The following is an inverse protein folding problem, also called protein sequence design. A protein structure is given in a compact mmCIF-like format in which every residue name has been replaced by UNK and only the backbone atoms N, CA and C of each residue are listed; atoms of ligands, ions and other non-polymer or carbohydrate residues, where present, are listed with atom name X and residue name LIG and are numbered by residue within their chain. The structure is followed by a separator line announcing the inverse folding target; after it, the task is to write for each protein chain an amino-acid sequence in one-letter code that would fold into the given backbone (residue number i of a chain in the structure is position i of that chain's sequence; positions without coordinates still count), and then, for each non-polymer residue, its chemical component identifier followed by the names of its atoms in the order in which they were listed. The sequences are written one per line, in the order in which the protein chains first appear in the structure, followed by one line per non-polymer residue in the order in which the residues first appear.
data_IF_389582081142
#
_entry.id   IF_389582081142
#
_cell.length_a   1.000
_cell.length_b   1.000
_cell.length_c   1.000
_cell.angle_alpha   90.00
_cell.angle_beta   90.00
_cell.angle_gamma   90.00
#
_symmetry.space_group_name_H-M   'P 1'
#
loop_
_entity.id
_entity.type
_entity.pdbx_description
1 polymer ?
#
# COMPACT_ATOMS: atom_id res chain seq x y z
N UNK A 1 2.10 43.83 -64.96
CA UNK A 1 2.92 44.08 -64.10
C UNK A 1 2.72 44.88 -62.73
N UNK A 2 1.77 46.56 -63.00
CA UNK A 2 1.69 47.15 -62.03
C UNK A 2 0.64 46.41 -61.47
N UNK A 3 -0.22 46.50 -62.14
CA UNK A 3 -1.50 46.11 -60.95
C UNK A 3 -1.60 45.01 -60.26
N UNK A 4 -1.02 43.88 -61.05
CA UNK A 4 -0.86 42.61 -59.74
C UNK A 4 -0.51 42.53 -58.66
N UNK A 5 0.96 43.47 -58.53
CA UNK A 5 1.52 44.22 -57.25
C UNK A 5 0.79 45.32 -56.38
N UNK A 6 -0.29 45.96 -56.70
CA UNK A 6 -0.93 46.72 -56.49
C UNK A 6 -2.31 45.69 -55.59
N UNK A 7 -2.39 44.44 -56.49
CA UNK A 7 -3.11 43.42 -55.80
C UNK A 7 -2.91 42.87 -54.61
N UNK A 8 -1.59 42.43 -54.99
CA UNK A 8 -0.77 41.95 -53.57
C UNK A 8 -0.34 42.67 -52.37
N UNK A 9 -0.10 43.80 -52.62
CA UNK A 9 0.18 44.84 -51.83
C UNK A 9 -1.57 44.94 -50.63
N UNK A 10 -2.29 44.91 -51.24
CA UNK A 10 -4.07 45.04 -50.95
C UNK A 10 -4.43 43.56 -50.23
N UNK A 11 -4.09 42.74 -50.66
CA UNK A 11 -4.28 41.54 -49.92
C UNK A 11 -3.10 41.24 -48.17
N UNK A 12 -1.68 41.73 -48.36
CA UNK A 12 -1.13 41.50 -47.33
C UNK A 12 -1.87 42.18 -46.18
N UNK A 13 -2.14 43.66 -46.63
CA UNK A 13 -2.65 44.30 -45.72
C UNK A 13 -3.94 43.89 -45.16
N UNK A 14 -4.89 43.31 -45.98
CA UNK A 14 -6.33 42.60 -45.74
C UNK A 14 -5.50 41.15 -44.47
N UNK A 15 -4.91 40.97 -45.29
CA UNK A 15 -4.37 39.31 -44.21
C UNK A 15 -3.52 40.06 -42.75
N UNK A 16 -2.63 41.60 -42.82
CA UNK A 16 -1.97 41.57 -41.44
C UNK A 16 -3.15 41.88 -40.80
N UNK A 17 -4.26 42.97 -41.14
CA UNK A 17 -5.87 43.35 -40.39
C UNK A 17 -6.19 41.99 -39.78
N UNK A 18 -6.19 40.94 -40.47
CA UNK A 18 -7.12 39.57 -40.20
C UNK A 18 -6.21 38.88 -39.39
N UNK A 19 -4.76 39.22 -39.33
CA UNK A 19 -3.65 38.52 -38.59
C UNK A 19 -3.88 39.51 -37.07
N UNK A 20 -3.82 40.64 -36.79
CA UNK A 20 -4.10 41.46 -35.82
C UNK A 20 -5.55 41.29 -35.06
N UNK A 21 -6.68 41.52 -35.83
CA UNK A 21 -7.86 40.34 -35.64
C UNK A 21 -7.90 39.04 -34.75
N UNK A 22 -7.27 38.42 -35.05
CA UNK A 22 -6.88 36.77 -34.65
C UNK A 22 -6.06 37.40 -33.39
N UNK A 23 -4.88 38.11 -33.15
CA UNK A 23 -4.36 38.49 -32.02
C UNK A 23 -4.87 39.25 -31.13
N UNK A 24 -5.74 40.17 -31.53
CA UNK A 24 -6.69 40.56 -30.66
C UNK A 24 -8.03 39.47 -30.01
N UNK A 25 -8.41 38.58 -31.02
CA UNK A 25 -9.30 37.61 -30.40
C UNK A 25 -8.36 36.98 -29.25
N UNK A 26 -7.26 36.38 -29.75
CA UNK A 26 -6.45 35.67 -29.11
C UNK A 26 -5.37 35.90 -27.50
N UNK A 27 -5.13 37.85 -27.77
CA UNK A 27 -4.67 38.52 -26.65
C UNK A 27 -5.79 39.35 -25.87
N UNK A 28 -6.84 38.06 -25.85
CA UNK A 28 -8.39 38.44 -24.92
C UNK A 28 -8.00 37.05 -23.93
N UNK A 29 -7.24 37.27 -22.95
CA UNK A 29 -7.49 36.37 -21.91
C UNK A 29 -6.84 34.59 -21.88
N UNK A 30 -5.91 34.53 -21.34
CA UNK A 30 -6.04 32.61 -21.06
C UNK A 30 -7.81 32.49 -20.62
N UNK A 31 -8.41 31.49 -20.59
CA UNK A 31 -8.96 31.31 -19.52
C UNK A 31 -8.87 31.37 -18.21
N UNK A 32 -8.75 32.42 -17.58
CA UNK A 32 -8.48 32.05 -16.27
C UNK A 32 -10.10 31.20 -15.88
N UNK A 33 -9.50 30.08 -15.98
CA UNK A 33 -10.61 29.22 -14.92
C UNK A 33 -10.23 30.15 -13.60
N UNK A 34 -10.61 31.58 -13.03
CA UNK A 34 -11.23 31.82 -12.01
C UNK A 34 -11.42 30.34 -11.25
N UNK A 35 -10.55 30.11 -10.10
CA UNK A 35 -10.11 29.00 -9.65
C UNK A 35 -11.34 29.80 -8.30
N UNK A 36 -12.20 29.42 -8.68
CA UNK A 36 -13.13 30.14 -7.23
C UNK A 36 -12.57 28.96 -6.23
N UNK A 37 -11.86 28.11 -5.99
CA UNK A 37 -11.37 26.96 -5.18
C UNK A 37 -10.63 27.78 -4.36
N UNK A 38 -11.65 28.16 -3.21
CA UNK A 38 -10.54 28.02 -1.69
C UNK A 38 -9.48 27.33 -2.14
N UNK A 39 -8.19 27.36 -1.67
CA UNK A 39 -6.93 26.05 -1.06
C UNK A 39 -7.58 25.40 0.01
N UNK A 40 -8.89 25.07 0.56
CA UNK A 40 -10.13 24.45 1.05
C UNK A 40 -10.59 23.64 -0.06
N UNK A 41 -10.87 23.74 -1.22
CA UNK A 41 -11.61 23.06 -2.05
C UNK A 41 -10.81 21.95 -2.95
N UNK A 42 -9.32 22.46 -3.08
CA UNK A 42 -8.17 21.09 -3.83
C UNK A 42 -8.06 20.24 -3.31
N UNK A 43 -8.82 18.72 -4.10
CA UNK A 43 -8.58 17.38 -4.36
C UNK A 43 -6.90 17.00 -3.64
N UNK A 44 -6.96 16.36 -2.22
CA UNK A 44 -5.02 16.14 -1.84
C UNK A 44 -5.53 15.15 -2.01
N UNK A 45 -3.51 14.38 -2.46
CA UNK A 45 -3.55 13.16 -2.38
C UNK A 45 -2.51 12.32 -1.93
N UNK A 46 -2.46 11.55 -1.53
CA UNK A 46 -1.62 10.82 -0.98
C UNK A 46 -0.24 10.87 -1.66
N UNK A 47 0.95 11.08 -0.47
CA UNK A 47 2.03 11.16 -1.11
C UNK A 47 3.34 9.65 -0.92
N UNK A 48 2.99 8.59 -1.38
CA UNK A 48 3.91 7.63 -0.67
C UNK A 48 5.27 7.34 -1.10
N UNK A 49 6.10 7.41 0.33
CA UNK A 49 7.59 7.52 0.24
C UNK A 49 8.01 6.26 -0.79
N UNK A 50 9.13 6.45 -1.00
CA UNK A 50 9.46 5.44 -2.24
C UNK A 50 10.37 4.99 -0.94
N UNK A 51 10.06 3.78 -1.55
CA UNK A 51 11.37 2.46 -0.80
C UNK A 51 11.81 1.88 -1.92
N UNK A 52 13.21 1.58 -2.02
CA UNK A 52 14.17 0.31 -2.74
C UNK A 52 13.61 -0.91 -2.65
N UNK A 53 13.15 -1.03 -4.32
CA UNK A 53 12.73 -2.71 -4.57
C UNK A 53 13.57 -3.14 -3.78
N UNK A 54 13.41 -5.02 -3.38
CA UNK A 54 14.43 -5.94 -2.63
C UNK A 54 15.14 -6.72 -4.11
N UNK A 55 15.80 -6.52 -4.25
CA UNK A 55 16.76 -7.36 -5.25
C UNK A 55 17.17 -8.96 -4.98
N UNK A 56 17.21 -9.13 -6.40
CA UNK A 56 17.33 -10.90 -6.15
C UNK A 56 18.12 -11.04 -6.84
N UNK A 57 19.26 -12.16 -6.71
CA UNK A 57 20.44 -12.58 -7.51
C UNK A 57 19.99 -13.47 -8.62
N UNK A 58 20.99 -12.98 -9.94
CA UNK A 58 20.50 -14.03 -11.28
C UNK A 58 20.06 -15.23 -11.31
N UNK A 59 20.07 -15.98 -10.53
CA UNK A 59 19.39 -17.46 -10.04
C UNK A 59 18.44 -17.30 -9.91
N UNK A 60 17.76 -15.82 -9.64
CA UNK A 60 16.23 -15.84 -9.47
C UNK A 60 15.50 -15.92 -10.61
N UNK A 61 14.66 -16.71 -10.79
CA UNK A 61 13.46 -16.63 -11.93
C UNK A 61 12.62 -15.09 -11.53
N UNK A 62 12.61 -14.29 -12.63
CA UNK A 62 11.68 -13.18 -12.67
C UNK A 62 10.33 -13.34 -11.95
N UNK A 63 9.85 -14.41 -12.50
CA UNK A 63 8.47 -15.47 -11.78
C UNK A 63 8.60 -15.49 -10.76
N UNK A 64 10.03 -15.98 -9.86
CA UNK A 64 9.68 -16.41 -8.32
C UNK A 64 9.56 -14.89 -7.54
N UNK A 65 10.89 -14.07 -8.24
CA UNK A 65 10.92 -12.63 -7.63
C UNK A 65 10.34 -12.10 -7.46
N UNK A 66 8.95 -11.83 -8.41
CA UNK A 66 7.50 -11.39 -8.56
C UNK A 66 6.51 -11.92 -7.41
N UNK A 67 6.39 -12.87 -6.77
CA UNK A 67 5.22 -13.27 -6.16
C UNK A 67 6.08 -13.17 -4.76
N UNK A 68 7.58 -13.05 -4.62
CA UNK A 68 7.73 -12.58 -3.28
C UNK A 68 7.99 -11.08 -3.22
N UNK A 69 7.86 -10.11 -3.89
CA UNK A 69 7.62 -8.54 -3.82
C UNK A 69 6.22 -8.69 -3.85
N UNK A 70 4.91 -8.87 -4.12
CA UNK A 70 3.57 -9.29 -4.28
C UNK A 70 3.08 -9.73 -2.67
N UNK A 71 3.64 -10.48 -2.01
CA UNK A 71 3.48 -11.37 -0.86
C UNK A 71 4.48 -10.33 0.71
N UNK A 72 5.51 -10.69 -0.02
CA UNK A 72 6.25 -9.77 0.76
C UNK A 72 6.09 -8.78 1.87
N UNK A 73 5.47 -7.46 1.75
CA UNK A 73 4.62 -6.45 1.40
C UNK A 73 3.83 -6.62 2.70
N UNK A 74 3.11 -8.24 2.53
CA UNK A 74 2.10 -8.30 3.59
C UNK A 74 2.54 -8.92 4.62
N UNK A 75 1.82 -8.56 5.70
CA UNK A 75 2.29 -9.06 7.15
C UNK A 75 1.42 -10.33 7.01
N UNK A 76 1.77 -11.09 8.09
CA UNK A 76 1.62 -12.86 8.37
C UNK A 76 0.61 -12.09 8.89
N UNK A 77 -1.00 -13.14 8.64
CA UNK A 77 -2.13 -13.25 9.27
C UNK A 77 -2.05 -13.49 10.64
N UNK A 78 -2.86 -12.39 11.48
CA UNK A 78 -2.81 -12.57 12.73
C UNK A 78 -2.15 -11.53 13.66
N UNK A 79 -1.28 -10.97 12.61
CA UNK A 79 0.09 -10.12 13.68
C UNK A 79 -0.79 -8.88 14.52
N UNK A 80 -0.55 -8.96 15.31
CA UNK A 80 -1.03 -7.11 16.06
C UNK A 80 -0.19 -6.51 15.69
N UNK A 81 -0.31 -4.68 15.50
CA UNK A 81 -0.01 -4.01 14.94
C UNK A 81 -0.11 -2.62 15.93
N UNK A 82 0.91 -2.55 16.69
CA UNK A 82 1.10 -1.50 17.45
C UNK A 82 1.12 0.14 17.16
N UNK A 83 0.05 0.55 17.40
CA UNK A 83 0.40 2.07 16.83
C UNK A 83 0.59 3.55 17.59
N UNK A 84 1.48 4.46 17.55
CA UNK A 84 1.77 5.42 18.46
C UNK A 84 1.19 6.91 17.78
N UNK A 85 0.42 7.72 18.05
CA UNK A 85 0.20 9.05 18.03
C UNK A 85 1.56 9.99 18.54
N UNK A 86 2.84 10.45 17.94
CA UNK A 86 3.47 11.45 18.26
C UNK A 86 2.73 12.38 19.05
N UNK A 87 2.96 12.66 20.32
CA UNK A 87 2.54 13.51 21.17
C UNK A 87 2.81 14.70 21.50
N UNK A 88 4.04 15.13 21.10
CA UNK A 88 5.07 16.33 21.32
C UNK A 88 5.82 16.69 19.95
N UNK A 89 6.14 18.12 19.66
CA UNK A 89 6.82 18.45 18.81
C UNK A 89 5.92 18.74 17.66
N UNK A 90 6.69 18.92 16.58
CA UNK A 90 6.05 19.47 15.06
C UNK A 90 4.91 18.25 14.97
N UNK A 91 5.20 16.79 14.87
CA UNK A 91 4.53 16.09 14.82
C UNK A 91 3.20 15.60 15.53
N UNK A 92 2.84 16.47 16.37
CA UNK A 92 1.97 16.43 17.72
C UNK A 92 0.54 16.43 16.96
N UNK A 93 -0.10 15.85 16.62
CA UNK A 93 -1.71 15.55 16.35
C UNK A 93 -2.87 16.18 17.41
N UNK A 94 -3.67 17.02 16.86
CA UNK A 94 -5.04 17.43 17.70
C UNK A 94 -5.70 16.19 18.34
N UNK A 95 -6.34 16.61 19.00
CA UNK A 95 -7.45 15.04 19.53
C UNK A 95 -8.29 14.35 18.49
N UNK A 96 -8.88 15.77 17.54
CA UNK A 96 -10.01 15.46 16.90
C UNK A 96 -9.38 14.72 15.77
N UNK A 97 -7.97 15.00 15.37
CA UNK A 97 -7.41 14.14 14.33
C UNK A 97 -7.12 13.06 14.31
N UNK A 98 -6.70 12.52 15.46
CA UNK A 98 -6.19 11.22 16.47
C UNK A 98 -7.63 10.46 16.26
N UNK A 99 -8.85 11.18 16.82
CA UNK A 99 -9.53 10.49 17.10
C UNK A 99 -10.69 9.76 15.51
N UNK A 100 -10.20 11.28 14.50
CA UNK A 100 -10.37 10.01 12.61
C UNK A 100 -9.63 8.93 12.69
N UNK A 101 -8.03 8.94 12.93
CA UNK A 101 -7.56 7.94 12.78
C UNK A 101 -7.60 6.66 13.50
N UNK A 102 -8.08 6.86 14.60
CA UNK A 102 -8.63 5.70 15.33
C UNK A 102 -9.98 5.34 15.02
N UNK A 103 -10.40 5.85 14.30
CA UNK A 103 -12.11 5.79 13.64
C UNK A 103 -11.10 4.78 11.80
N UNK A 104 -10.69 5.35 11.75
CA UNK A 104 -10.25 4.40 10.49
C UNK A 104 -9.54 3.51 11.17
N UNK A 105 -8.91 3.02 11.96
CA UNK A 105 -8.41 1.53 12.35
C UNK A 105 -10.21 0.85 12.55
N UNK A 106 -10.55 1.33 13.11
CA UNK A 106 -11.84 0.67 13.49
C UNK A 106 -12.70 0.36 12.07
N UNK A 107 -12.82 1.28 11.18
CA UNK A 107 -13.45 0.41 9.96
C UNK A 107 -12.50 -0.98 9.54
N UNK A 108 -11.46 -1.05 9.38
CA UNK A 108 -10.61 -1.74 9.41
C UNK A 108 -10.86 -2.91 10.28
N UNK A 109 -10.67 -2.72 11.53
CA UNK A 109 -11.48 -4.01 12.31
C UNK A 109 -12.46 -4.52 12.28
N UNK A 110 -13.70 -3.60 11.94
CA UNK A 110 -14.82 -4.45 11.50
C UNK A 110 -14.93 -5.21 10.25
N UNK A 111 -13.91 -5.18 9.34
CA UNK A 111 -13.91 -5.98 8.24
C UNK A 111 -13.62 -7.48 9.09
N UNK A 112 -12.99 -7.61 10.28
CA UNK A 112 -13.26 -9.02 10.75
C UNK A 112 -12.07 -9.39 10.24
N UNK A 113 -11.08 -8.95 9.52
CA UNK A 113 -9.63 -9.23 9.41
C UNK A 113 -9.07 -9.98 10.20
N UNK A 114 -8.14 -11.03 10.15
CA UNK A 114 -7.45 -11.32 10.88
C UNK A 114 -6.33 -10.31 11.90
N UNK A 115 -5.59 -9.27 11.01
CA UNK A 115 -5.04 -7.94 11.89
C UNK A 115 -5.68 -7.43 12.96
N UNK A 116 -4.74 -7.61 13.94
CA UNK A 116 -4.66 -6.75 14.64
C UNK A 116 -4.33 -5.41 15.43
N UNK A 117 -5.10 -4.09 15.69
CA UNK A 117 -4.22 -3.28 16.21
C UNK A 117 -4.26 -2.81 17.15
N UNK A 118 -3.75 -2.32 17.86
CA UNK A 118 -3.70 -1.56 19.29
C UNK A 118 -2.63 -0.29 19.27
N UNK A 119 -3.34 1.11 20.12
CA UNK A 119 -2.53 1.71 20.66
C UNK A 119 -2.02 1.60 21.90
N UNK A 120 -0.84 2.29 21.61
CA UNK A 120 0.41 2.42 22.25
C UNK A 120 0.75 3.29 22.70
N UNK A 121 0.96 3.44 24.40
CA UNK A 121 1.37 4.82 24.95
C UNK A 121 2.77 5.40 24.39
N UNK A 122 3.84 4.41 24.73
CA UNK A 122 5.13 4.50 23.85
C UNK A 122 5.36 4.80 22.14
N UNK A 123 6.25 5.18 22.29
CA UNK A 123 6.69 4.93 20.75
C UNK A 123 7.39 3.96 20.82
N UNK A 124 8.11 3.28 21.81
CA UNK A 124 9.52 2.00 21.94
C UNK A 124 8.53 0.86 21.66
N UNK A 125 7.65 0.82 21.93
CA UNK A 125 6.47 -0.12 22.01
C UNK A 125 5.48 -0.28 20.10
N UNK A 126 6.24 0.77 19.15
CA UNK A 126 5.45 0.97 18.14
C UNK A 126 5.94 0.75 16.94
N UNK A 127 5.43 -0.55 15.83
CA UNK A 127 6.00 -0.71 14.81
C UNK A 127 4.92 0.95 14.02
N UNK A 128 4.05 1.22 13.99
CA UNK A 128 3.30 2.34 13.18
C UNK A 128 3.30 3.59 13.73
N UNK A 129 3.95 4.93 13.40
CA UNK A 129 4.21 5.84 14.02
C UNK A 129 3.72 7.14 13.54
N UNK A 130 2.92 7.70 13.78
CA UNK A 130 1.49 8.73 13.05
C UNK A 130 1.86 9.87 13.38
N UNK A 131 2.41 11.10 12.57
CA UNK A 131 2.31 12.53 12.50
C UNK A 131 1.61 13.03 11.70
N UNK A 132 1.46 14.25 12.14
CA UNK A 132 0.34 15.38 11.76
C UNK A 132 1.39 16.45 11.08
N UNK A 133 2.42 16.37 10.24
CA UNK A 133 2.87 17.40 9.53
C UNK A 133 2.57 18.40 8.85
N UNK A 134 1.64 19.13 8.85
CA UNK A 134 1.28 20.33 7.89
C UNK A 134 1.84 20.34 7.16
N UNK A 135 1.68 20.19 5.87
CA UNK A 135 2.03 20.44 4.35
C UNK A 135 3.08 19.02 4.03
N UNK A 136 3.14 18.55 4.67
CA UNK A 136 3.79 16.96 4.11
C UNK A 136 3.08 16.18 3.43
N UNK A 137 2.03 16.47 3.08
CA UNK A 137 0.64 15.18 2.65
C UNK A 137 0.36 14.28 3.52
N UNK A 138 -0.21 13.57 3.05
CA UNK A 138 -0.34 11.84 4.20
C UNK A 138 0.22 11.32 2.82
N UNK A 139 0.51 10.59 3.95
CA UNK A 139 1.24 9.08 3.32
C UNK A 139 1.34 8.33 4.76
N UNK A 140 1.38 7.11 3.82
CA UNK A 140 2.12 5.87 4.83
C UNK A 140 3.08 4.73 4.15
N UNK A 141 3.95 4.11 5.03
CA UNK A 141 4.57 3.32 4.35
C UNK A 141 3.88 2.20 3.77
N UNK A 142 4.02 0.84 2.80
CA UNK A 142 3.58 -0.24 2.41
C UNK A 142 3.77 -1.22 3.25
N UNK A 143 2.85 -2.09 4.13
CA UNK A 143 2.70 -3.13 4.65
C UNK A 143 4.31 -3.20 5.42
N UNK A 144 4.93 -4.53 5.33
CA UNK A 144 6.23 -4.38 6.14
C UNK A 144 7.45 -3.18 6.04
N UNK A 145 6.79 -2.68 5.01
CA UNK A 145 8.27 -1.61 4.92
C UNK A 145 8.23 -0.47 6.26
N UNK A 146 7.38 -0.95 6.96
CA UNK A 146 6.63 0.08 7.95
C UNK A 146 7.75 -0.36 8.80
N UNK A 147 8.65 -1.89 9.32
CA UNK A 147 9.36 -2.21 9.89
C UNK A 147 10.53 -2.27 9.74
N UNK A 148 10.78 -1.65 8.46
CA UNK A 148 11.95 -1.25 7.80
C UNK A 148 12.81 0.01 7.74
N UNK A 149 12.29 0.71 8.74
CA UNK A 149 12.67 2.14 8.81
C UNK A 149 13.36 2.22 10.45
N UNK A 150 14.69 2.79 10.10
CA UNK A 150 15.73 2.04 11.16
C UNK A 150 15.56 3.31 12.44
N UNK A 151 14.83 4.77 12.23
CA UNK A 151 14.92 5.32 13.10
C UNK A 151 13.34 5.31 14.11
N UNK A 152 13.26 5.09 15.20
CA UNK A 152 12.32 4.67 16.18
C UNK A 152 11.85 6.03 16.44
N UNK A 153 11.87 7.03 16.03
CA UNK A 153 11.19 8.60 15.76
C UNK A 153 11.03 8.88 14.58
N UNK A 154 11.31 8.17 13.78
CA UNK A 154 10.84 8.27 12.37
C UNK A 154 9.50 7.83 11.92
N UNK A 155 8.06 9.15 11.40
CA UNK A 155 7.37 8.97 10.93
C UNK A 155 7.04 7.65 9.85
N UNK A 156 6.25 6.56 10.28
CA UNK A 156 5.65 5.36 9.09
C UNK A 156 4.47 6.25 8.50
N UNK A 157 3.20 7.11 8.92
CA UNK A 157 2.35 7.51 8.60
C UNK A 157 2.55 8.90 9.63
N UNK A 158 1.98 9.55 8.52
CA UNK A 158 1.66 11.13 8.00
C UNK A 158 0.46 11.58 7.70
N UNK A 159 -0.65 12.52 8.45
CA UNK A 159 -1.59 13.25 7.66
C UNK A 159 -0.97 14.74 7.41
N UNK A 160 -0.83 15.41 6.70
CA UNK A 160 -0.24 16.71 6.13
C UNK A 160 -1.51 17.70 6.15
N UNK A 161 -2.73 17.57 6.36
CA UNK A 161 -3.87 18.65 6.85
C UNK A 161 -4.66 17.93 7.86
N UNK A 162 -5.82 19.36 8.14
CA UNK A 162 -6.34 19.35 9.31
C UNK A 162 -7.41 18.13 8.24
N UNK A 163 -7.78 16.89 9.30
CA UNK A 163 -8.66 15.80 8.42
C UNK A 163 -9.71 16.22 8.48
N UNK A 164 -10.34 16.89 9.58
CA UNK A 164 -11.90 17.72 9.98
C UNK A 164 -12.38 18.47 9.28
N UNK A 165 -11.58 18.64 8.03
CA UNK A 165 -12.42 19.68 6.80
C UNK A 165 -11.78 19.23 5.92
N UNK A 166 -11.13 17.51 5.99
CA UNK A 166 -11.19 16.90 4.55
C UNK A 166 -12.48 16.23 4.06
N UNK A 167 -12.99 16.48 2.84
CA UNK A 167 -14.14 16.25 2.05
C UNK A 167 -14.12 14.14 2.24
N UNK A 168 -12.70 14.12 2.06
CA UNK A 168 -13.28 12.41 2.31
C UNK A 168 -13.39 11.87 3.46
N UNK A 169 -12.98 13.00 4.83
CA UNK A 169 -13.67 12.42 6.57
C UNK A 169 -12.66 11.30 6.58
N UNK A 170 -13.24 10.02 7.40
CA UNK A 170 -12.65 8.87 7.33
C UNK A 170 -11.55 8.14 6.77
N UNK A 171 -12.27 8.72 5.45
CA UNK A 171 -11.67 7.72 4.02
C UNK A 171 -10.19 7.86 3.98
N UNK A 172 -10.11 9.01 4.20
CA UNK A 172 -8.15 9.66 4.24
C UNK A 172 -7.46 8.65 5.44
N UNK A 173 -7.56 8.29 6.70
CA UNK A 173 -7.03 7.71 7.43
C UNK A 173 -7.50 6.22 6.85
N UNK A 174 -8.45 6.01 6.09
CA UNK A 174 -8.92 4.59 5.78
C UNK A 174 -7.98 3.41 4.74
N UNK A 175 -7.32 4.87 3.79
CA UNK A 175 -6.45 4.72 3.58
C UNK A 175 -5.11 4.78 3.46
N UNK A 176 -4.77 5.35 4.23
CA UNK A 176 -3.07 5.61 4.66
C UNK A 176 -2.86 3.76 6.05
N UNK A 177 -4.16 3.87 5.98
CA UNK A 177 -4.03 2.25 7.25
C UNK A 177 -4.13 1.25 5.68
N UNK A 178 -4.84 1.52 4.96
CA UNK A 178 -4.60 -0.14 3.98
C UNK A 178 -3.13 0.42 3.21
N UNK A 179 -2.49 1.41 2.79
CA UNK A 179 -1.36 1.41 2.58
C UNK A 179 -0.21 0.02 3.94
N UNK A 180 -0.55 0.55 5.12
CA UNK A 180 0.05 -0.20 6.34
C UNK A 180 -0.61 -1.55 6.60
N UNK A 181 -1.12 -1.95 5.73
CA UNK A 181 -1.89 -3.42 5.73
C UNK A 181 -1.27 -3.80 4.29
N UNK A 182 -0.46 -3.37 3.91
CA UNK A 182 0.11 -3.80 2.59
C UNK A 182 -0.44 -3.22 0.86
N UNK A 183 -1.36 -2.48 1.10
CA UNK A 183 -2.27 -2.10 0.13
C UNK A 183 -1.74 -1.16 -1.16
N UNK A 184 -1.22 -1.69 -2.08
CA UNK A 184 -1.08 -0.53 -2.94
C UNK A 184 -2.01 0.31 -4.04
N UNK A 185 -1.35 1.61 -4.55
CA UNK A 185 -2.82 2.37 -5.07
C UNK A 185 -3.36 1.68 -5.99
N UNK A 186 -4.81 1.85 -6.36
CA UNK A 186 -5.64 0.68 -7.10
C UNK A 186 -5.69 1.17 -9.12
N UNK A 187 -4.87 2.55 -8.84
CA UNK A 187 -5.25 3.11 -10.11
C UNK A 187 -3.64 2.56 -10.94
N UNK A 188 -2.90 2.32 -9.96
CA UNK A 188 -1.92 1.55 -10.62
C UNK A 188 -1.44 0.28 -10.54
N UNK A 189 -2.98 -0.43 -10.54
CA UNK A 189 -3.51 -1.22 -11.20
C UNK A 189 -3.50 -1.60 -12.79
N UNK A 190 -2.45 -2.50 -13.49
CA UNK A 190 -2.45 -2.80 -14.48
C UNK A 190 -3.34 -3.61 -15.17
N UNK A 191 -4.44 -4.03 -14.71
CA UNK A 191 -5.60 -4.26 -15.48
C UNK A 191 -6.83 -2.94 -15.47
N UNK A 192 -5.97 -1.89 -14.34
CA UNK A 192 -7.51 -0.86 -15.12
C UNK A 192 -7.66 -0.33 -16.43
N UNK A 193 -6.84 -0.84 -17.73
CA UNK A 193 -6.81 0.02 -18.58
C UNK A 193 -6.90 1.59 -18.88
N UNK A 194 -6.49 2.10 -17.81
CA UNK A 194 -5.65 3.23 -17.73
C UNK A 194 -4.83 3.73 -18.84
N UNK A 195 -5.19 4.63 -19.46
CA UNK A 195 -3.98 5.15 -20.41
C UNK A 195 -4.69 7.05 -20.28
N UNK A 196 -3.37 7.18 -19.43
CA UNK A 196 -3.01 8.68 -18.70
C UNK A 196 -2.70 9.84 -20.22
N UNK A 197 -3.30 11.01 -19.84
CA UNK A 197 -2.67 12.14 -20.65
C UNK A 197 -1.42 12.24 -19.73
N UNK A 198 -0.37 11.52 -20.25
CA UNK A 198 0.94 12.03 -18.92
C UNK A 198 1.06 13.37 -18.32
N UNK A 199 1.21 14.25 -19.67
CA UNK A 199 1.33 15.73 -19.61
C UNK A 199 0.59 16.59 -18.70
N UNK A 200 -0.74 16.09 -18.87
CA UNK A 200 -1.90 16.89 -18.27
C UNK A 200 -1.55 16.41 -16.67
N UNK A 201 -1.35 14.98 -16.46
CA UNK A 201 -1.14 14.50 -14.99
C UNK A 201 0.30 15.07 -14.40
N UNK A 202 1.14 15.74 -15.06
CA UNK A 202 2.58 15.98 -14.37
C UNK A 202 2.19 17.54 -14.51
N UNK A 203 1.26 18.19 -15.27
CA UNK A 203 1.59 19.74 -15.14
C UNK A 203 -0.19 20.13 -13.68
N UNK A 204 -0.71 19.19 -14.04
CA UNK A 204 -1.93 18.83 -12.70
C UNK A 204 -1.69 18.76 -11.38
N UNK A 205 -0.40 17.68 -10.81
CA UNK A 205 -0.05 17.42 -10.21
C UNK A 205 1.41 18.11 -9.32
N UNK A 206 1.96 18.55 -10.69
CA UNK A 206 2.50 20.13 -10.34
C UNK A 206 2.12 21.18 -9.76
N UNK A 207 1.44 21.65 -10.01
CA UNK A 207 0.30 22.50 -9.65
C UNK A 207 0.22 22.36 -7.76
N UNK A 208 -0.20 23.66 -7.25
CA UNK A 208 -0.70 23.43 -6.18
C UNK A 208 -1.95 22.62 -6.12
N UNK A 209 -2.20 22.14 -4.47
CA UNK A 209 -1.09 22.02 -3.66
C UNK A 209 -0.38 21.52 -3.98
N UNK A 210 -0.32 20.48 -4.07
CA UNK A 210 0.70 19.37 -4.27
C UNK A 210 2.05 19.34 -4.35
N UNK A 211 2.14 20.56 -5.54
CA UNK A 211 3.66 21.11 -6.12
C UNK A 211 4.53 19.97 -6.38
N UNK A 212 4.27 18.82 -6.59
CA UNK A 212 5.09 17.55 -6.59
C UNK A 212 5.99 17.50 -8.03
N UNK A 213 7.35 17.52 -7.84
CA UNK A 213 8.18 17.39 -9.18
C UNK A 213 7.72 15.52 -10.02
N UNK A 214 8.27 15.71 -11.02
CA UNK A 214 7.43 14.83 -12.48
C UNK A 214 7.95 13.49 -11.81
N UNK A 215 8.96 13.30 -10.96
CA UNK A 215 9.34 12.14 -10.17
C UNK A 215 8.30 11.16 -9.58
N UNK A 216 8.23 12.25 -8.26
CA UNK A 216 6.99 11.86 -7.63
C UNK A 216 5.35 11.77 -7.98
N UNK A 217 5.68 12.61 -9.41
CA UNK A 217 4.19 12.02 -9.83
C UNK A 217 4.35 10.90 -10.44
N UNK A 218 4.94 10.78 -10.93
CA UNK A 218 5.68 9.34 -11.76
C UNK A 218 5.51 8.37 -11.13
N UNK A 219 6.12 8.38 -9.90
CA UNK A 219 5.80 7.22 -8.57
C UNK A 219 4.71 6.82 -8.23
N UNK A 220 3.82 7.74 -7.76
CA UNK A 220 2.36 7.68 -7.46
C UNK A 220 1.38 7.64 -8.18
N UNK A 221 1.36 8.13 -9.55
CA UNK A 221 0.51 8.53 -10.37
C UNK A 221 0.53 7.28 -11.33
N UNK A 222 1.75 7.69 -12.30
CA UNK A 222 1.86 7.16 -13.48
C UNK A 222 2.17 5.52 -13.42
N UNK A 223 3.27 5.26 -12.61
CA UNK A 223 3.97 4.11 -12.27
C UNK A 223 2.96 2.84 -12.35
N UNK A 224 2.93 2.26 -13.48
CA UNK A 224 2.09 0.84 -13.41
C UNK A 224 2.44 -0.13 -12.44
N UNK A 225 1.92 -1.00 -11.28
CA UNK A 225 2.80 -2.14 -10.99
C UNK A 225 2.51 -2.92 -11.99
N UNK A 226 3.24 -3.92 -11.63
CA UNK A 226 3.46 -4.63 -12.81
C UNK A 226 2.47 -6.29 -12.96
N UNK A 227 2.01 -6.31 -14.02
CA UNK A 227 0.82 -7.29 -14.29
C UNK A 227 0.45 -8.44 -13.28
N UNK A 228 1.48 -8.76 -12.67
CA UNK A 228 1.54 -9.81 -12.10
C UNK A 228 1.99 -10.17 -10.79
N UNK A 229 2.17 -8.80 -9.80
CA UNK A 229 1.80 -7.99 -8.75
C UNK A 229 0.48 -8.13 -8.38
N UNK A 230 -0.57 -8.08 -8.88
CA UNK A 230 -1.78 -7.83 -9.16
C UNK A 230 -2.88 -9.04 -9.11
N UNK A 231 -2.45 -10.04 -9.54
CA UNK A 231 -2.89 -11.38 -10.08
C UNK A 231 -4.57 -11.72 -9.41
N UNK A 232 -5.43 -11.18 -10.22
CA UNK A 232 -6.87 -11.98 -9.86
C UNK A 232 -7.80 -11.36 -9.85
N UNK A 233 -7.10 -9.46 -9.24
CA UNK A 233 -8.25 -8.33 -8.73
C UNK A 233 -8.44 -7.63 -10.18
N UNK A 234 -9.59 -7.97 -10.31
CA UNK A 234 -10.45 -6.94 -11.54
C UNK A 234 -10.66 -5.75 -10.73
N UNK A 235 -9.91 -4.61 -11.68
CA UNK A 235 -9.36 -2.92 -11.09
C UNK A 235 -11.20 -2.52 -10.70
N UNK A 236 -11.16 -1.98 -9.37
CA UNK A 236 -11.78 -1.20 -8.64
C UNK A 236 -12.10 -0.02 -8.67
N UNK A 237 -12.68 0.75 -9.61
CA UNK A 237 -12.80 2.26 -9.70
C UNK A 237 -13.52 3.04 -8.61
N UNK A 238 -13.80 2.17 -7.54
CA UNK A 238 -14.45 2.60 -5.95
C UNK A 238 -13.72 2.40 -5.29
N UNK A 239 -12.72 1.90 -5.29
CA UNK A 239 -11.59 1.34 -4.25
C UNK A 239 -11.22 2.38 -3.03
N UNK A 240 -11.45 2.33 -2.13
CA UNK A 240 -10.60 3.42 -1.32
C UNK A 240 -9.29 3.40 -1.19
N UNK A 241 -8.37 2.61 -2.01
CA UNK A 241 -7.06 3.25 -2.62
C UNK A 241 -7.03 3.34 -4.12
N UNK A 242 -8.02 3.61 -4.47
CA UNK A 242 -7.99 4.68 -5.65
C UNK A 242 -7.87 6.08 -5.49
N UNK A 243 -7.41 6.97 -6.11
CA UNK A 243 -7.75 8.38 -6.36
C UNK A 243 -8.60 8.65 -7.32
N UNK A 244 -9.62 10.06 -6.49
CA UNK A 244 -9.98 10.85 -7.88
C UNK A 244 -9.23 11.52 -8.59
N UNK A 245 -10.02 11.50 -9.86
CA UNK A 245 -8.74 12.25 -10.94
C UNK A 245 -9.66 13.23 -11.36
N UNK A 246 -9.39 14.19 -12.23
CA UNK A 246 -10.23 14.88 -12.22
C UNK A 246 -10.74 15.12 -13.72
N UNK A 247 -11.12 15.84 -14.46
CA UNK A 247 -11.50 15.57 -15.51
C UNK A 247 -10.22 16.00 -16.38
N UNK A 248 -9.99 15.32 -17.93
CA UNK A 248 -8.78 15.65 -18.83
C UNK A 248 -7.74 14.97 -18.54
N UNK A 249 -7.12 14.22 -17.51
CA UNK A 249 -6.22 13.33 -16.79
C UNK A 249 -5.92 11.85 -17.61
N UNK A 250 -7.54 11.81 -17.58
CA UNK A 250 -7.50 9.92 -18.36
C UNK A 250 -8.08 10.04 -19.61
N UNK A 251 -7.54 9.73 -20.51
CA UNK A 251 -7.45 9.08 -22.11
C UNK A 251 -8.38 8.50 -22.16
N UNK A 252 -8.44 6.88 -21.17
CA UNK A 252 -8.80 5.59 -21.52
C UNK A 252 -9.09 5.10 -20.04
N UNK A 253 -9.92 4.29 -19.37
CA UNK A 253 -11.15 3.87 -20.24
C UNK A 253 -11.90 5.52 -20.57
N UNK A 254 -13.23 5.25 -22.02
CA UNK A 254 -13.52 7.19 -22.13
C UNK A 254 -14.63 7.29 -21.23
N UNK A 255 -15.24 6.47 -20.37
CA UNK A 255 -16.10 6.99 -19.66
C UNK A 255 -15.74 7.87 -18.32
N UNK A 256 -14.38 7.64 -18.13
CA UNK A 256 -13.41 8.18 -17.06
C UNK A 256 -12.43 9.97 -17.35
N UNK A 257 -13.01 10.00 -18.74
CA UNK A 257 -12.71 11.10 -19.55
C UNK A 257 -13.11 12.56 -18.37
N UNK A 258 -14.02 12.38 -18.49
CA UNK A 258 -15.00 13.58 -17.53
C UNK A 258 -14.40 13.33 -15.88
N UNK A 259 -13.62 12.35 -15.50
CA UNK A 259 -13.34 12.39 -14.19
C UNK A 259 -13.22 11.38 -13.24
N UNK A 260 -12.53 10.65 -12.62
CA UNK A 260 -13.01 9.51 -11.87
C UNK A 260 -13.23 9.97 -10.55
N UNK A 261 -14.45 9.47 -9.55
CA UNK A 261 -14.52 9.67 -7.97
C UNK A 261 -14.79 8.64 -7.69
N UNK A 262 -13.81 7.93 -6.81
CA UNK A 262 -14.17 6.55 -6.25
C UNK A 262 -15.74 7.23 -5.23
N UNK A 263 -16.30 6.22 -4.98
CA UNK A 263 -17.33 6.09 -3.81
C UNK A 263 -16.55 6.06 -2.47
N UNK A 264 -16.52 6.87 -1.32
CA UNK A 264 -16.82 6.41 -0.40
C UNK A 264 -17.14 5.08 0.53
N UNK A 265 -15.62 4.95 1.49
CA UNK A 265 -15.78 3.91 2.58
C UNK A 265 -15.28 2.44 1.62
N UNK A 266 -15.25 1.30 2.10
CA UNK A 266 -14.61 0.60 2.03
C UNK A 266 -15.24 -0.77 0.86
N UNK A 267 -14.89 -0.65 -0.75
CA UNK A 267 -15.78 -1.54 -1.54
C UNK A 267 -16.03 -2.86 -1.08
N UNK A 268 -16.80 -3.51 -2.19
CA UNK A 268 -16.94 -5.40 -1.59
C UNK A 268 -14.99 -5.94 -2.22
N UNK A 269 -14.27 -5.45 -2.91
CA UNK A 269 -13.23 -5.37 -3.42
C UNK A 269 -12.19 -5.40 -2.18
N UNK A 270 -12.13 -4.42 -1.59
CA UNK A 270 -11.42 -4.22 -0.73
C UNK A 270 -11.24 -5.34 0.41
N UNK A 271 -12.81 -5.49 0.87
CA UNK A 271 -13.00 -6.25 1.84
C UNK A 271 -12.85 -7.46 1.34
N UNK A 272 -13.10 -8.10 0.06
CA UNK A 272 -12.82 -9.14 -0.11
C UNK A 272 -11.20 -9.74 -0.16
N UNK A 273 -10.49 -8.57 -0.51
CA UNK A 273 -8.96 -8.97 -0.76
C UNK A 273 -8.32 -8.48 0.58
N UNK A 274 -8.94 -7.88 1.33
CA UNK A 274 -8.18 -8.01 2.61
C UNK A 274 -8.74 -9.26 3.98
N UNK A 275 -9.67 -9.71 3.18
CA UNK A 275 -10.26 -11.03 3.94
C UNK A 275 -9.29 -12.26 3.06
N UNK A 276 -8.72 -12.05 1.47
CA UNK A 276 -7.82 -13.04 1.08
C UNK A 276 -6.52 -12.89 2.04
N UNK A 277 -5.81 -12.06 1.81
CA UNK A 277 -4.86 -12.19 3.01
C UNK A 277 -4.76 -12.35 3.92
N UNK A 278 -6.05 -11.67 4.70
CA UNK A 278 -5.77 -11.76 6.50
C UNK A 278 -7.60 -12.20 6.66
N UNK A 279 -7.80 -13.21 6.26
CA UNK A 279 -9.14 -14.07 6.84
C UNK A 279 -9.14 -13.92 8.61
N UNK A 280 -9.98 -13.93 8.92
CA UNK A 280 -10.45 -14.19 10.64
C UNK A 280 -9.84 -15.37 11.07
N UNK A 281 -9.29 -15.39 12.00
CA UNK A 281 -8.69 -16.35 12.88
C UNK A 281 -9.38 -16.70 14.00
N UNK A 282 -8.78 -18.07 14.88
CA UNK A 282 -9.03 -18.85 15.78
C UNK A 282 -7.90 -19.55 16.02
N UNK A 283 -6.88 -18.76 16.97
CA UNK A 283 -5.59 -19.45 17.42
C UNK A 283 -5.88 -20.39 18.22
N UNK A 284 -7.07 -20.39 18.89
CA UNK A 284 -7.12 -21.48 19.78
C UNK A 284 -7.64 -23.00 19.43
N UNK A 285 -7.96 -22.88 18.10
CA UNK A 285 -8.16 -24.08 16.84
C UNK A 285 -6.93 -24.78 15.82
N UNK A 286 -5.61 -24.17 16.46
CA UNK A 286 -4.51 -24.13 15.54
C UNK A 286 -4.01 -25.83 16.40
N UNK A 287 -3.64 -26.67 14.74
CA UNK A 287 -3.05 -27.65 15.37
C UNK A 287 -1.97 -27.72 16.31
N UNK A 288 -1.55 -28.70 17.00
CA UNK A 288 -0.07 -28.73 17.68
C UNK A 288 0.52 -29.51 16.66
N UNK A 289 1.83 -28.57 16.34
CA UNK A 289 2.82 -29.11 15.82
C UNK A 289 3.45 -30.01 16.36
N UNK A 290 3.82 -31.60 15.85
CA UNK A 290 4.34 -32.69 17.05
C UNK A 290 6.07 -32.39 16.74
N UNK A 291 7.16 -32.61 17.80
CA UNK A 291 8.47 -33.22 17.26
C UNK A 291 8.35 -34.41 17.03
N UNK A 292 9.42 -34.18 15.53
CA UNK A 292 9.65 -35.30 14.45
C UNK A 292 8.15 -36.14 14.00
N UNK A 293 7.52 -35.38 13.91
CA UNK A 293 6.44 -35.31 12.85
C UNK A 293 6.47 -34.60 11.53
N UNK A 294 6.38 -35.53 10.19
CA UNK A 294 6.43 -34.72 9.17
C UNK A 294 4.83 -33.80 8.52
N UNK A 295 5.05 -32.65 8.85
CA UNK A 295 3.24 -31.95 8.63
C UNK A 295 3.03 -31.82 6.99
N UNK A 296 2.45 -32.33 6.40
CA UNK A 296 2.15 -31.83 4.97
C UNK A 296 1.55 -30.37 4.91
N UNK A 297 1.65 -29.57 4.40
CA UNK A 297 0.89 -28.59 3.76
C UNK A 297 0.31 -28.56 2.42
N UNK A 298 -0.81 -28.14 2.48
CA UNK A 298 -1.66 -28.43 1.37
C UNK A 298 -2.41 -26.52 1.05
N UNK A 299 -1.09 -25.79 0.65
CA UNK A 299 -1.39 -24.15 0.53
C UNK A 299 -1.30 -24.32 -0.88
N UNK A 300 -2.21 -23.16 -0.99
CA UNK A 300 -1.52 -21.93 -2.46
C UNK A 300 -1.07 -20.65 -2.53
N UNK A 301 -0.55 -20.27 -2.98
CA UNK A 301 -0.34 -18.80 -2.95
C UNK A 301 -0.89 -17.78 -1.99
N UNK A 302 -0.28 -17.45 -1.10
CA UNK A 302 -1.05 -16.18 0.03
C UNK A 302 -1.56 -16.82 0.80
N UNK A 303 -1.63 -18.06 0.84
CA UNK A 303 -2.44 -18.96 2.07
C UNK A 303 -1.41 -19.14 3.24
N UNK A 304 -2.21 -19.65 4.46
CA UNK A 304 -1.52 -19.72 5.12
C UNK A 304 -2.12 -20.90 6.37
N UNK A 305 -0.83 -21.54 7.05
CA UNK A 305 -1.34 -22.61 7.95
C UNK A 305 -0.31 -22.52 9.31
N UNK A 306 -1.68 -22.41 10.06
CA UNK A 306 -0.80 -22.10 11.91
C UNK A 306 -0.51 -23.36 12.56
N UNK A 307 0.74 -23.09 13.22
CA UNK A 307 0.40 -24.02 14.41
C UNK A 307 0.71 -23.68 15.78
N UNK A 308 0.30 -24.66 16.58
CA UNK A 308 0.95 -24.13 18.16
C UNK A 308 2.14 -25.28 18.35
N UNK A 309 3.07 -24.98 19.12
CA UNK A 309 4.05 -25.44 19.72
C UNK A 309 4.34 -25.22 21.35
N UNK A 310 3.98 -26.06 22.16
CA UNK A 310 4.51 -26.48 23.33
C UNK A 310 5.98 -27.34 23.56
N UNK A 311 6.40 -26.92 24.14
CA UNK A 311 7.89 -27.48 24.22
C UNK A 311 7.69 -28.87 25.45
N UNK A 312 8.11 -29.67 25.51
CA UNK A 312 7.72 -30.83 26.42
C UNK A 312 9.57 -30.68 26.96
N UNK A 313 10.46 -30.24 26.76
CA UNK A 313 11.58 -29.47 27.35
C UNK A 313 12.20 -28.21 27.10
N UNK A 314 12.93 -27.67 27.82
CA UNK A 314 14.07 -26.34 27.44
C UNK A 314 14.63 -26.48 26.88
N UNK A 315 15.07 -26.47 25.51
CA UNK A 315 15.92 -26.96 24.57
C UNK A 315 16.17 -25.71 23.34
N UNK A 316 17.13 -26.20 22.32
CA UNK A 316 17.27 -25.65 21.14
C UNK A 316 16.76 -26.31 20.22
N UNK A 317 16.02 -25.60 19.53
CA UNK A 317 14.51 -26.55 18.32
C UNK A 317 15.00 -26.09 16.85
N UNK A 318 15.06 -27.07 16.05
CA UNK A 318 15.16 -26.44 14.61
C UNK A 318 13.35 -26.56 13.94
N UNK A 319 12.74 -26.09 13.14
CA UNK A 319 12.08 -25.82 12.75
C UNK A 319 12.15 -25.36 10.92
N UNK A 320 11.68 -25.98 10.56
CA UNK A 320 12.10 -26.27 8.93
C UNK A 320 10.62 -26.89 8.14
N UNK A 321 10.65 -25.86 6.81
CA UNK A 321 9.67 -26.36 5.45
C UNK A 321 10.92 -26.76 4.71
N UNK A 322 10.23 -28.20 3.97
CA UNK A 322 10.90 -29.14 2.77
C UNK A 322 10.05 -29.09 1.63
N UNK A 323 10.42 -28.95 0.57
CA UNK A 323 10.45 -28.92 -0.82
C UNK A 323 10.47 -28.01 -1.71
N UNK A 324 9.70 -27.56 -2.67
CA UNK A 324 10.01 -26.58 -4.07
C UNK A 324 9.23 -25.82 -3.57
N UNK A 325 8.55 -25.14 -2.87
CA UNK A 325 7.38 -23.90 -2.76
C UNK A 325 8.46 -23.40 -1.94
N UNK A 326 8.21 -21.72 -2.04
CA UNK A 326 9.03 -20.70 -1.38
C UNK A 326 8.01 -20.25 -0.25
N UNK A 327 8.23 -20.20 0.98
CA UNK A 327 7.78 -20.31 2.24
C UNK A 327 8.36 -18.95 3.13
N UNK A 328 7.05 -18.39 3.87
CA UNK A 328 7.73 -17.35 4.58
C UNK A 328 7.31 -18.78 6.45
N UNK A 329 8.22 -18.32 7.19
CA UNK A 329 7.81 -18.70 8.28
C UNK A 329 7.77 -17.81 9.67
N UNK A 330 6.80 -17.64 10.44
CA UNK A 330 7.10 -16.81 11.67
C UNK A 330 6.89 -17.07 12.60
N UNK A 331 7.14 -17.11 13.93
CA UNK A 331 7.51 -17.56 15.57
C UNK A 331 7.21 -16.62 16.05
N UNK A 332 5.79 -16.72 17.00
CA UNK A 332 5.09 -15.95 17.94
C UNK A 332 5.52 -16.57 19.55
N UNK A 333 5.43 -15.58 20.99
CA UNK A 333 5.73 -16.37 21.75
C UNK A 333 3.85 -15.60 22.28
N UNK A 334 3.61 -17.08 22.98
CA UNK A 334 2.26 -16.18 23.81
C UNK A 334 2.50 -15.57 25.31
N UNK A 335 2.24 -14.37 25.06
CA UNK A 335 3.12 -13.79 26.69
C UNK A 335 1.03 -13.95 27.42
N UNK A 336 0.90 -14.22 28.24
CA UNK A 336 -0.54 -14.00 28.65
C UNK A 336 -1.56 -13.43 27.92
N UNK A 337 -1.37 -14.17 26.64
CA UNK A 337 -2.31 -14.33 25.66
C UNK A 337 -2.32 -13.46 24.35
N UNK A 338 -1.39 -12.62 24.92
CA UNK A 338 -0.67 -11.72 23.64
C UNK A 338 0.34 -12.53 22.86
N UNK A 339 0.25 -12.19 21.17
CA UNK A 339 1.54 -13.14 20.37
C UNK A 339 2.11 -12.22 20.23
N UNK A 340 3.46 -12.07 20.88
CA UNK A 340 5.09 -11.63 20.97
C UNK A 340 5.54 -11.95 19.77
N UNK A 341 6.22 -11.52 18.62
CA UNK A 341 7.57 -11.72 17.49
C UNK A 341 8.71 -12.36 18.37
N UNK A 342 9.30 -13.50 17.85
CA UNK A 342 10.23 -13.98 18.14
C UNK A 342 11.20 -13.50 17.21
N UNK A 343 11.27 -14.22 15.76
CA UNK A 343 11.50 -14.65 14.73
C UNK A 343 11.06 -14.69 13.71
N UNK A 344 11.63 -14.30 12.02
CA UNK A 344 11.19 -15.26 11.01
C UNK A 344 12.08 -15.54 10.04
N UNK A 345 11.59 -16.32 8.86
CA UNK A 345 12.53 -16.66 8.23
C UNK A 345 12.20 -16.74 6.44
N UNK A 346 12.55 -16.53 5.76
CA UNK A 346 11.79 -17.12 4.51
C UNK A 346 12.86 -17.75 3.58
N UNK A 347 13.84 -18.08 3.99
CA UNK A 347 15.38 -18.55 2.77
C UNK A 347 16.14 -19.62 3.36
N UNK A 348 16.30 -19.01 4.74
CA UNK A 348 17.69 -20.14 5.22
C UNK A 348 17.84 -21.56 5.45
N UNK A 349 16.98 -21.99 4.71
CA UNK A 349 16.69 -23.42 4.76
C UNK A 349 17.12 -23.98 3.37
N UNK A 350 17.11 -25.06 2.84
CA UNK A 350 17.78 -25.36 1.41
C UNK A 350 16.90 -25.49 0.64
N UNK A 351 17.33 -24.29 -0.24
CA UNK A 351 17.00 -23.79 -1.58
C UNK A 351 16.16 -22.94 -1.27
N UNK A 352 14.60 -22.88 -1.57
CA UNK A 352 13.53 -22.38 -1.14
C UNK A 352 12.42 -22.08 0.37
N UNK A 353 13.17 -22.99 0.82
CA UNK A 353 12.28 -23.21 2.26
C UNK A 353 13.23 -22.12 3.50
N UNK A 354 12.13 -21.85 4.20
CA UNK A 354 12.72 -21.15 5.94
C UNK A 354 13.06 -22.62 7.02
N UNK A 355 14.28 -21.99 7.70
CA UNK A 355 14.42 -22.52 8.92
C UNK A 355 14.80 -21.47 9.93
N UNK A 356 13.78 -21.46 11.07
CA UNK A 356 13.88 -21.58 12.08
C UNK A 356 14.89 -21.80 12.96
N UNK A 357 15.98 -21.63 13.76
CA UNK A 357 16.57 -22.15 14.98
C UNK A 357 16.65 -21.24 16.15
N UNK A 358 15.61 -21.86 17.34
CA UNK A 358 15.50 -21.20 18.30
C UNK A 358 15.73 -21.70 19.65
N UNK A 359 15.56 -21.25 21.23
CA UNK A 359 15.26 -21.83 21.90
C UNK A 359 14.29 -21.47 22.47
N UNK A 360 13.42 -22.50 22.84
CA UNK A 360 12.00 -22.50 23.39
C UNK A 360 12.12 -22.75 24.24
N UNK A 361 10.92 -22.63 25.68
CA UNK A 361 10.83 -22.92 26.86
C UNK A 361 9.39 -23.94 27.48
N UNK A 362 9.77 -24.82 27.94
CA UNK A 362 8.82 -25.47 28.28
C UNK A 362 7.93 -25.15 29.33
N UNK A 363 6.57 -24.81 29.18
CA UNK A 363 5.60 -24.71 30.11
C UNK A 363 5.34 -23.21 29.05
N UNK A 364 5.72 -22.76 28.10
CA UNK A 364 5.67 -21.31 27.50
C UNK A 364 4.57 -22.40 26.18
N UNK A 365 3.69 -21.41 25.68
CA UNK A 365 2.81 -21.59 24.22
C UNK A 365 4.00 -20.88 23.12
N UNK A 366 3.75 -21.35 22.31
CA UNK A 366 4.24 -20.52 20.68
C UNK A 366 3.33 -20.66 19.79
N UNK A 367 3.03 -20.11 18.68
CA UNK A 367 2.39 -19.96 17.19
C UNK A 367 3.30 -19.94 16.67
N UNK A 368 3.46 -20.60 15.70
CA UNK A 368 4.21 -20.61 13.89
C UNK A 368 2.99 -21.15 13.03
N UNK A 369 3.70 -19.48 12.16
CA UNK A 369 2.96 -19.23 10.92
C UNK A 369 3.66 -19.68 10.18
N UNK A 370 2.99 -20.30 9.20
CA UNK A 370 3.74 -20.60 7.55
C UNK A 370 2.69 -20.37 6.53
N UNK A 371 3.23 -18.89 5.75
CA UNK A 371 2.66 -18.68 4.33
C UNK A 371 3.15 -19.07 3.26
N UNK A 372 2.74 -19.44 1.88
CA UNK A 372 3.24 -19.62 0.44
C UNK A 372 3.46 -18.97 -0.08
N UNK A 373 4.96 -18.03 -0.53
CA UNK A 373 4.65 -17.33 -1.64
C UNK A 373 4.66 -17.73 -2.68
N UNK A 374 5.04 -18.74 -3.21
CA UNK A 374 5.09 -19.58 -4.56
C UNK A 374 4.87 -21.01 -4.11
N UNK A 375 3.82 -21.70 -4.98
CA UNK A 375 3.53 -22.89 -4.82
C UNK A 375 4.25 -23.44 -6.38
N UNK A 376 5.06 -24.57 -6.47
CA UNK A 376 5.29 -25.20 -7.35
C UNK A 376 4.31 -26.08 -8.08
N UNK A 377 3.77 -27.25 -7.09
CA UNK A 377 2.54 -28.01 -7.12
C UNK A 377 2.03 -28.21 -6.23
N UNK A 378 0.79 -28.12 -5.90
CA UNK A 378 0.31 -28.55 -4.82
C UNK A 378 0.29 -29.59 -3.90
N UNK A 379 0.94 -29.51 -2.76
CA UNK A 379 0.97 -30.34 -1.77
C UNK A 379 2.49 -31.20 -1.79
N UNK A 380 3.42 -30.20 -2.07
CA UNK A 380 5.07 -30.65 -1.95
C UNK A 380 5.81 -29.94 -1.31
N UNK A 381 4.79 -29.07 -0.29
CA UNK A 381 5.68 -28.77 0.89
C UNK A 381 5.43 -29.40 2.33
N UNK A 382 6.40 -29.65 2.79
CA UNK A 382 5.98 -29.88 4.27
C UNK A 382 6.91 -29.21 5.45
N UNK A 383 6.50 -29.43 6.63
CA UNK A 383 6.98 -29.29 7.72
C UNK A 383 7.32 -29.64 9.09
N UNK A 384 8.54 -29.75 9.61
CA UNK A 384 9.05 -30.97 10.73
C UNK A 384 10.06 -29.48 11.58
N UNK A 385 9.10 -30.04 12.76
CA UNK A 385 10.29 -29.07 14.05
C UNK A 385 10.97 -30.97 14.49
N UNK A 386 12.14 -30.23 14.89
CA UNK A 386 13.14 -31.30 15.86
C UNK A 386 13.97 -30.72 16.65
#
# INVERSE_FOLDING_TARGET
MADINKSLARQLDELSKRIEQLESRVGGGKPTIEDTRTDDDAQRYCAMPSVPERTFSAEISSHRARLIRWIDKKWVNGTRLHYYFFDSGPYAGGSDQREMVREGFEVWRNVGIGIGFEEVSSIDDAEIRIGFLSGDGAWSYVGRDVIDIPGQHERTMNFGWDLTRDPRGVDTPVHEIGHTLGFPHEHQNPFAGIVWDEEAVYDYFGGAPNNWPRETTFHNVLRKLPENEVEGSDWDPDSVMHYGFPAGLILRPEQYRNGLSPALGLSDKDIGQARFFYPPLDDERNPRLEPFRLEMLSLSPGEQKNFTIEPTATGRYSIQTFGQSDTLMVLFEDVAGELRYMTADDDSGTGLNARIRVRLQRGRRYVLRVRLYLNWASGDTALLLW
#
